data_IF_198420384549
#
_entry.id   IF_198420384549
#
_cell.length_a   1.000
_cell.length_b   1.000
_cell.length_c   1.000
_cell.angle_alpha   90.00
_cell.angle_beta   90.00
_cell.angle_gamma   90.00
#
_symmetry.space_group_name_H-M   'P 1'
#
loop_
_entity.id
_entity.type
_entity.pdbx_description
1 polymer ?
#
# COMPACT_ATOMS: atom_id res chain seq x y z
N UNK A 1 -14.75 -23.43 -22.16
CA UNK A 1 -13.31 -23.26 -22.83
C UNK A 1 -13.10 -21.80 -22.24
N UNK A 2 -13.70 -20.92 -22.40
CA UNK A 2 -13.07 -19.51 -22.21
C UNK A 2 -12.76 -18.95 -20.41
N UNK A 3 -13.25 -19.35 -19.36
CA UNK A 3 -13.26 -19.70 -18.30
C UNK A 3 -11.89 -20.60 -18.14
N UNK A 4 -11.53 -21.75 -18.63
CA UNK A 4 -10.73 -22.59 -18.38
C UNK A 4 -9.50 -21.53 -18.63
N UNK A 5 -9.72 -20.97 -20.33
CA UNK A 5 -8.34 -20.16 -20.63
C UNK A 5 -7.92 -19.34 -19.77
N UNK A 6 -8.87 -18.52 -18.87
CA UNK A 6 -8.36 -17.16 -18.06
C UNK A 6 -7.88 -17.73 -16.52
N UNK A 7 -8.62 -18.94 -16.14
CA UNK A 7 -7.53 -19.30 -15.07
C UNK A 7 -6.34 -20.10 -15.23
N UNK A 8 -5.87 -20.76 -16.35
CA UNK A 8 -4.84 -20.91 -17.03
C UNK A 8 -3.91 -19.86 -17.15
N UNK A 9 -4.23 -18.64 -17.89
CA UNK A 9 -3.86 -17.53 -18.20
C UNK A 9 -3.00 -16.84 -16.75
N UNK A 10 -3.98 -16.88 -15.57
CA UNK A 10 -3.80 -16.00 -14.41
C UNK A 10 -2.62 -17.12 -13.51
N UNK A 11 -2.63 -18.55 -13.96
CA UNK A 11 -2.11 -19.22 -12.88
C UNK A 11 -0.41 -18.76 -13.42
N UNK A 12 -0.13 -18.89 -15.16
CA UNK A 12 0.58 -19.11 -15.39
C UNK A 12 1.63 -17.41 -15.39
N UNK A 13 0.87 -16.65 -15.42
CA UNK A 13 1.09 -15.06 -15.18
C UNK A 13 1.90 -15.24 -13.42
N UNK A 14 1.13 -15.65 -12.76
CA UNK A 14 1.54 -16.16 -10.98
C UNK A 14 2.96 -16.63 -11.02
N UNK A 15 3.06 -17.67 -11.86
CA UNK A 15 4.03 -18.63 -11.89
C UNK A 15 5.40 -17.69 -12.42
N UNK A 16 4.83 -17.17 -13.53
CA UNK A 16 6.31 -16.77 -14.41
C UNK A 16 6.40 -15.31 -14.02
N UNK A 17 5.74 -14.50 -13.21
CA UNK A 17 6.06 -12.77 -13.22
C UNK A 17 7.52 -12.93 -12.09
N UNK A 18 7.73 -14.05 -10.95
CA UNK A 18 9.08 -13.43 -10.40
C UNK A 18 9.97 -13.75 -10.64
N UNK A 19 9.66 -15.23 -11.45
CA UNK A 19 11.31 -15.19 -12.92
C UNK A 19 11.18 -14.53 -13.62
N UNK A 20 10.88 -13.65 -14.17
CA UNK A 20 10.70 -12.38 -15.39
C UNK A 20 10.95 -11.02 -14.46
N UNK A 21 10.46 -11.33 -13.36
CA UNK A 21 11.00 -9.71 -12.86
C UNK A 21 12.29 -9.68 -12.17
N UNK A 22 12.62 -10.97 -11.73
CA UNK A 22 14.47 -11.26 -11.36
C UNK A 22 15.26 -10.99 -12.83
N UNK A 23 14.98 -11.76 -13.92
CA UNK A 23 15.49 -11.47 -15.20
C UNK A 23 15.58 -9.89 -15.42
N UNK A 24 14.62 -9.22 -15.34
CA UNK A 24 14.51 -7.90 -15.83
C UNK A 24 14.92 -7.17 -14.57
N UNK A 25 15.27 -7.55 -13.12
CA UNK A 25 15.29 -6.47 -12.13
C UNK A 25 14.82 -5.71 -11.69
N UNK A 26 13.94 -5.65 -11.97
CA UNK A 26 11.99 -4.95 -11.52
C UNK A 26 10.99 -5.98 -10.37
N UNK A 27 10.66 -4.95 -9.62
CA UNK A 27 9.44 -5.34 -8.76
C UNK A 27 8.41 -6.52 -9.45
N UNK A 28 8.06 -7.44 -8.86
CA UNK A 28 7.20 -8.33 -8.88
C UNK A 28 5.86 -7.61 -9.60
N UNK A 29 5.46 -7.26 -8.81
CA UNK A 29 4.14 -6.36 -8.95
C UNK A 29 3.92 -5.53 -9.84
N UNK A 30 5.34 -4.87 -10.79
CA UNK A 30 4.97 -4.18 -12.05
C UNK A 30 4.81 -5.45 -12.72
N UNK A 31 5.53 -6.21 -12.76
CA UNK A 31 5.40 -7.42 -13.95
C UNK A 31 4.14 -7.90 -14.05
N UNK A 32 3.31 -8.12 -12.99
CA UNK A 32 2.29 -8.86 -12.85
C UNK A 32 1.21 -7.89 -13.14
N UNK A 33 1.33 -6.12 -13.36
CA UNK A 33 0.23 -5.46 -13.76
C UNK A 33 0.81 -5.44 -15.57
N UNK A 34 1.89 -5.20 -15.79
CA UNK A 34 2.41 -5.70 -17.52
C UNK A 34 2.04 -6.28 -17.98
N UNK A 35 1.68 -7.73 -17.26
CA UNK A 35 1.47 -9.40 -17.71
C UNK A 35 -0.14 -9.48 -18.17
N UNK A 36 -0.78 -8.86 -16.92
CA UNK A 36 -2.16 -8.56 -16.84
C UNK A 36 -2.56 -7.59 -18.12
N UNK A 37 -2.00 -6.57 -18.36
CA UNK A 37 -2.39 -5.76 -19.18
C UNK A 37 -1.72 -6.20 -20.50
N UNK A 38 -1.03 -6.85 -20.57
CA UNK A 38 -0.44 -7.82 -22.01
C UNK A 38 -1.48 -8.82 -22.29
N UNK A 39 -2.00 -9.57 -21.30
CA UNK A 39 -2.76 -10.53 -21.48
C UNK A 39 -4.50 -10.47 -21.73
N UNK A 40 -4.49 -8.80 -21.43
CA UNK A 40 -5.71 -8.47 -21.08
C UNK A 40 -6.15 -7.94 -22.70
N UNK A 41 -5.14 -7.26 -23.17
CA UNK A 41 -5.05 -6.24 -24.64
C UNK A 41 -5.12 -8.04 -25.70
N UNK A 42 -4.62 -9.05 -25.34
CA UNK A 42 -4.59 -9.94 -26.14
C UNK A 42 -5.92 -11.36 -26.29
N UNK A 43 -7.00 -10.47 -25.08
CA UNK A 43 -8.20 -11.16 -25.63
C UNK A 43 -8.49 -12.23 -24.32
N UNK A 44 -7.34 -13.17 -23.11
CA UNK A 44 -6.64 -13.83 -22.67
C UNK A 44 -7.36 -13.92 -21.52
N UNK A 45 -7.46 -12.35 -20.97
CA UNK A 45 -7.90 -12.03 -19.65
C UNK A 45 -9.30 -11.29 -20.37
N UNK A 46 -10.59 -11.52 -19.80
CA UNK A 46 -11.50 -10.69 -20.05
C UNK A 46 -12.35 -10.02 -18.57
N UNK A 47 -13.50 -9.34 -18.87
CA UNK A 47 -14.07 -8.91 -17.86
C UNK A 47 -14.75 -10.28 -17.20
N UNK A 48 -14.58 -10.73 -16.42
CA UNK A 48 -15.48 -11.87 -15.97
C UNK A 48 -15.47 -11.74 -13.90
N UNK A 49 -16.76 -11.71 -13.45
CA UNK A 49 -17.06 -11.44 -12.35
C UNK A 49 -16.09 -12.20 -11.02
N UNK A 50 -16.09 -13.40 -11.55
CA UNK A 50 -15.33 -14.26 -10.76
C UNK A 50 -13.87 -13.73 -10.44
N UNK A 51 -13.41 -13.33 -11.33
CA UNK A 51 -11.89 -12.81 -11.20
C UNK A 51 -11.96 -11.37 -10.46
N UNK A 52 -12.79 -10.70 -11.05
CA UNK A 52 -12.87 -8.97 -10.55
C UNK A 52 -13.47 -9.37 -8.65
N UNK A 53 -14.08 -10.18 -8.33
CA UNK A 53 -14.20 -10.90 -6.99
C UNK A 53 -13.22 -11.48 -6.21
N UNK A 54 -12.27 -12.33 -6.48
CA UNK A 54 -10.87 -12.95 -6.39
C UNK A 54 -9.92 -11.27 -6.09
N UNK A 55 -9.77 -10.63 -7.52
CA UNK A 55 -9.16 -9.76 -7.50
C UNK A 55 -9.70 -8.22 -6.12
N UNK A 56 -10.65 -8.14 -5.64
CA UNK A 56 -11.02 -7.53 -4.67
C UNK A 56 -10.90 -7.79 -3.41
N UNK A 57 -11.26 -9.43 -3.35
CA UNK A 57 -10.68 -10.30 -1.85
C UNK A 57 -9.31 -9.86 -1.74
N UNK A 58 -8.33 -9.86 -3.00
CA UNK A 58 -6.91 -9.61 -3.13
C UNK A 58 -6.28 -8.09 -2.51
N UNK A 59 -7.22 -6.94 -2.93
CA UNK A 59 -7.07 -5.93 -2.33
C UNK A 59 -7.66 -5.82 -1.16
N UNK A 60 -8.60 -6.25 -0.68
CA UNK A 60 -8.68 -6.43 0.54
C UNK A 60 -7.62 -7.01 1.60
N UNK A 61 -6.96 -7.71 0.97
CA UNK A 61 -5.98 -8.78 1.89
C UNK A 61 -4.81 -7.76 1.82
N UNK A 62 -4.67 -7.51 0.82
CA UNK A 62 -3.67 -6.28 0.68
C UNK A 62 -3.47 -5.32 1.59
N UNK A 63 -4.63 -4.26 2.12
CA UNK A 63 -5.22 -3.64 3.04
C UNK A 63 -4.83 -4.47 4.55
N UNK A 64 -5.05 -5.52 4.44
CA UNK A 64 -4.66 -6.03 5.82
C UNK A 64 -3.47 -6.51 6.16
N UNK A 65 -2.39 -6.54 4.99
CA UNK A 65 -1.39 -6.63 4.77
C UNK A 65 -0.39 -5.54 5.48
N UNK A 66 -0.63 -4.37 5.08
CA UNK A 66 -0.37 -3.06 5.29
C UNK A 66 -0.51 -3.05 6.50
N UNK A 67 -1.98 -2.86 7.04
CA UNK A 67 -1.90 -3.12 8.51
C UNK A 67 -1.13 -4.11 9.45
N UNK A 68 -0.92 -4.90 9.17
CA UNK A 68 0.39 -6.29 9.60
C UNK A 68 1.69 -5.80 9.83
N UNK A 69 1.71 -4.55 8.64
CA UNK A 69 3.45 -4.27 8.15
C UNK A 69 3.28 -3.44 8.88
N UNK A 70 2.72 -2.35 9.44
CA UNK A 70 2.36 -1.40 10.89
C UNK A 70 3.32 -1.54 11.89
N UNK A 71 4.56 -0.88 12.29
CA UNK A 71 5.49 -0.93 13.08
C UNK A 71 5.41 0.80 13.76
N UNK A 72 4.34 0.62 15.20
CA UNK A 72 4.75 1.80 15.56
C UNK A 72 5.66 1.95 16.45
N UNK A 73 7.17 0.82 16.57
CA UNK A 73 8.14 0.98 17.18
C UNK A 73 9.42 2.14 16.40
N UNK A 74 8.38 1.72 15.26
CA UNK A 74 9.37 2.87 14.13
C UNK A 74 9.34 4.22 14.53
N UNK A 75 8.06 4.60 14.83
CA UNK A 75 7.37 5.89 15.00
C UNK A 75 7.81 6.78 16.17
N UNK A 76 8.77 5.49 17.45
CA UNK A 76 9.29 5.90 18.75
C UNK A 76 10.79 6.13 18.22
N UNK A 77 11.27 5.61 17.00
CA UNK A 77 12.69 6.52 16.91
C UNK A 77 13.01 7.82 16.29
N UNK A 78 11.70 8.35 16.07
CA UNK A 78 11.54 9.73 15.95
C UNK A 78 11.84 10.33 17.11
N UNK A 79 13.39 11.19 17.07
CA UNK A 79 13.81 11.92 18.37
C UNK A 79 12.39 12.86 18.55
N UNK A 80 12.35 13.61 19.95
CA UNK A 80 11.12 14.55 19.86
C UNK A 80 11.64 15.91 19.01
N UNK A 81 12.80 15.83 18.94
CA UNK A 81 12.89 17.14 17.83
C UNK A 81 13.03 17.28 16.97
N UNK A 82 12.69 15.84 16.84
CA UNK A 82 12.10 15.55 14.70
C UNK A 82 10.66 15.62 14.84
N UNK A 83 9.42 14.95 16.05
CA UNK A 83 8.24 15.48 15.84
C UNK A 83 7.79 16.74 15.21
N UNK A 84 8.19 17.75 15.39
CA UNK A 84 7.58 18.86 14.71
C UNK A 84 7.86 18.98 13.60
N UNK A 85 9.45 18.45 13.24
CA UNK A 85 9.50 18.44 11.44
C UNK A 85 8.84 17.59 10.53
N UNK A 86 8.60 16.37 11.45
CA UNK A 86 7.29 15.47 10.62
C UNK A 86 5.88 15.85 10.49
N UNK A 87 5.67 16.73 11.58
CA UNK A 87 4.31 17.71 11.00
C UNK A 87 4.38 18.59 10.27
N UNK A 88 5.32 19.20 10.65
CA UNK A 88 5.75 20.19 9.00
C UNK A 88 5.89 19.65 7.85
N UNK A 89 6.40 18.41 7.79
CA UNK A 89 6.95 17.83 6.44
C UNK A 89 5.26 17.61 6.22
N UNK A 90 4.12 16.60 6.73
CA UNK A 90 2.90 16.24 6.10
C UNK A 90 1.99 17.85 5.97
N UNK A 91 2.22 18.65 6.52
CA UNK A 91 1.28 20.32 6.51
C UNK A 91 2.40 20.64 5.26
N UNK A 92 3.41 20.78 5.00
CA UNK A 92 3.75 21.26 3.25
C UNK A 92 3.31 20.26 2.42
N UNK A 93 3.45 18.89 2.81
CA UNK A 93 3.34 18.11 1.45
C UNK A 93 1.38 18.41 1.60
N UNK A 94 0.44 17.89 1.79
CA UNK A 94 -0.56 18.51 2.01
C UNK A 94 -1.00 19.76 1.10
N UNK A 95 -0.22 20.41 1.64
CA UNK A 95 -0.71 22.26 1.06
C UNK A 95 0.19 22.53 -0.21
N UNK A 96 1.16 21.74 -0.55
CA UNK A 96 1.86 21.89 -1.68
C UNK A 96 0.80 20.48 -2.73
N UNK A 97 0.31 20.01 -2.28
CA UNK A 97 -0.91 18.53 -3.10
C UNK A 97 -1.82 19.82 -3.46
N UNK A 98 -2.34 20.56 -2.43
CA UNK A 98 -3.53 21.30 -2.83
C UNK A 98 -3.12 22.64 -3.73
N UNK A 99 -2.14 23.27 -3.60
CA UNK A 99 -1.69 24.06 -4.52
C UNK A 99 -1.47 23.86 -6.10
N UNK A 100 -1.12 22.59 -6.31
CA UNK A 100 -0.96 21.85 -7.46
C UNK A 100 -2.09 21.53 -8.26
N UNK A 101 -3.31 21.30 -7.15
CA UNK A 101 -4.77 20.67 -7.15
C UNK A 101 -5.03 22.56 -8.10
N UNK A 102 -5.12 23.28 -7.21
CA UNK A 102 -5.52 24.29 -7.31
C UNK A 102 -5.17 24.90 -8.84
N UNK A 103 -3.89 25.08 -9.01
CA UNK A 103 -3.31 25.57 -9.81
C UNK A 103 -3.36 24.52 -12.09
N UNK A 104 -3.70 23.64 -11.36
CA UNK A 104 -3.65 22.79 -12.63
C UNK A 104 -5.28 22.41 -12.62
N UNK A 105 -6.47 22.94 -12.20
CA UNK A 105 -7.63 22.46 -11.63
C UNK A 105 -8.02 21.24 -11.55
N UNK A 106 -7.23 20.14 -10.68
CA UNK A 106 -7.56 18.93 -10.69
C UNK A 106 -8.71 18.95 -9.53
N UNK A 107 -9.27 17.64 -9.65
CA UNK A 107 -10.43 17.32 -8.71
C UNK A 107 -9.94 16.51 -7.44
N UNK A 108 -10.82 16.77 -6.67
CA UNK A 108 -10.41 15.85 -5.40
C UNK A 108 -9.60 14.53 -5.12
N UNK A 109 -9.62 13.30 -6.19
CA UNK A 109 -9.17 12.36 -6.56
C UNK A 109 -7.38 12.78 -6.54
N UNK A 110 -7.14 14.00 -7.23
CA UNK A 110 -5.49 14.16 -6.99
C UNK A 110 -5.14 14.94 -5.81
N UNK A 111 -6.02 15.53 -5.38
CA UNK A 111 -5.60 16.06 -3.93
C UNK A 111 -5.23 14.84 -2.84
N UNK A 112 -6.15 14.03 -3.01
CA UNK A 112 -6.12 12.65 -2.12
C UNK A 112 -4.84 11.96 -2.21
N UNK A 113 -4.91 11.42 -3.81
CA UNK A 113 -3.47 10.81 -4.64
C UNK A 113 -2.57 11.20 -4.38
N UNK A 114 -2.31 12.64 -4.73
CA UNK A 114 -0.26 12.75 -4.43
C UNK A 114 0.48 13.03 -3.48
N UNK A 115 -0.31 12.97 -2.10
CA UNK A 115 0.23 12.94 -1.13
C UNK A 115 0.11 11.37 -0.64
N UNK A 116 -0.57 10.37 -1.27
CA UNK A 116 -0.51 8.97 -0.60
C UNK A 116 0.91 7.93 -0.33
N UNK A 117 0.67 7.80 0.54
CA UNK A 117 1.99 6.80 0.93
C UNK A 117 1.89 5.57 0.88
N UNK A 118 2.91 4.58 0.61
CA UNK A 118 2.64 2.91 0.07
C UNK A 118 3.89 2.23 0.74
N UNK A 119 3.75 1.42 1.63
CA UNK A 119 5.24 0.93 2.72
C UNK A 119 5.61 -0.08 1.91
N UNK A 120 4.86 -0.75 1.17
CA UNK A 120 5.35 -2.26 0.29
C UNK A 120 6.82 -1.75 -0.67
N UNK A 121 6.83 -1.02 -1.14
CA UNK A 121 7.83 -0.72 -2.43
C UNK A 121 9.03 0.09 -1.38
N UNK A 122 8.88 0.67 -0.44
CA UNK A 122 9.96 0.80 0.78
C UNK A 122 10.35 -0.24 1.62
N UNK A 123 9.80 -1.47 1.86
CA UNK A 123 10.25 -2.70 2.42
C UNK A 123 11.35 -3.33 1.50
N UNK A 124 11.11 -3.51 0.01
CA UNK A 124 12.08 -4.03 -1.00
C UNK A 124 13.38 -2.67 -0.81
N UNK A 125 13.26 -1.57 -0.46
CA UNK A 125 14.60 -1.40 -0.64
C UNK A 125 15.39 -1.10 0.88
N UNK A 126 14.56 -1.49 1.93
CA UNK A 126 14.93 -1.92 2.78
C UNK A 126 15.90 -3.47 3.40
N UNK A 127 15.16 -4.22 2.11
CA UNK A 127 16.15 -5.76 2.00
C UNK A 127 16.83 -5.52 1.24
N UNK A 128 17.12 -4.47 0.14
CA UNK A 128 19.02 -4.00 -0.82
C UNK A 128 19.73 -3.32 -0.01
N UNK A 129 19.10 -2.28 0.86
CA UNK A 129 20.42 -1.23 1.18
C UNK A 129 20.51 -1.61 2.84
N UNK A 130 19.64 -2.18 3.44
CA UNK A 130 19.54 -2.81 4.76
C UNK A 130 18.98 -1.54 6.17
N UNK A 131 18.27 -1.92 7.33
CA UNK A 131 18.14 -0.54 8.24
C UNK A 131 18.94 0.19 8.56
N UNK A 132 20.43 0.11 8.26
CA UNK A 132 21.28 1.28 8.63
C UNK A 132 21.17 2.56 8.07
N UNK A 133 20.82 2.58 7.31
CA UNK A 133 20.84 4.30 5.96
C UNK A 133 19.74 4.71 7.24
N UNK A 134 20.28 5.98 7.05
CA UNK A 134 19.66 7.33 7.40
C UNK A 134 18.19 7.42 7.13
N UNK A 135 18.58 7.87 5.84
CA UNK A 135 17.66 8.41 4.97
C UNK A 135 15.97 7.48 5.22
N UNK A 136 16.20 6.08 5.32
CA UNK A 136 15.64 4.95 5.00
C UNK A 136 14.82 4.88 6.20
N UNK A 137 15.49 5.01 7.27
CA UNK A 137 14.95 4.46 8.89
C UNK A 137 14.09 5.71 8.84
N UNK A 138 14.49 7.26 8.51
CA UNK A 138 13.53 7.80 8.25
C UNK A 138 12.42 7.82 7.72
N UNK A 139 12.94 7.40 6.45
CA UNK A 139 11.07 7.20 5.20
C UNK A 139 10.08 5.98 5.75
N UNK A 140 11.20 4.87 6.33
CA UNK A 140 9.77 4.06 7.03
C UNK A 140 9.19 4.93 8.68
N UNK A 141 9.70 5.89 9.14
CA UNK A 141 9.01 6.28 10.39
C UNK A 141 8.18 7.16 9.75
N UNK A 142 8.11 7.47 8.66
CA UNK A 142 7.72 8.85 8.12
C UNK A 142 6.58 7.82 7.18
N UNK A 143 6.91 7.14 6.68
CA UNK A 143 6.18 6.08 5.80
C UNK A 143 4.93 5.60 6.65
N UNK A 144 5.28 5.00 7.75
CA UNK A 144 4.41 4.24 8.91
C UNK A 144 3.26 5.55 9.05
N UNK A 145 3.46 6.59 9.30
CA UNK A 145 2.62 7.54 9.89
C UNK A 145 1.52 7.96 8.47
N UNK A 146 2.58 8.48 7.51
CA UNK A 146 1.80 8.52 6.32
C UNK A 146 0.79 7.45 5.63
N UNK A 147 0.98 6.56 5.97
CA UNK A 147 0.02 5.32 5.45
C UNK A 147 -1.66 5.36 6.22
N UNK A 148 -1.21 5.31 7.63
CA UNK A 148 -2.20 5.40 8.45
C UNK A 148 -2.65 6.90 7.86
N UNK A 149 -2.26 7.87 8.23
CA UNK A 149 -2.73 9.50 7.26
C UNK A 149 -3.41 9.22 5.89
N UNK A 150 -2.81 8.16 4.94
CA UNK A 150 -3.06 7.84 3.46
C UNK A 150 -4.87 6.97 4.02
N UNK A 151 -4.87 6.24 4.76
CA UNK A 151 -5.59 5.28 5.05
C UNK A 151 -6.93 5.99 5.07
N UNK A 152 -6.80 6.96 6.40
CA UNK A 152 -7.73 8.27 6.71
C UNK A 152 -8.21 8.90 5.83
N UNK A 153 -7.44 9.44 4.94
CA UNK A 153 -7.89 10.12 3.86
C UNK A 153 -8.42 9.45 2.62
N UNK A 154 -8.24 8.08 2.65
CA UNK A 154 -9.16 7.21 1.46
C UNK A 154 -10.69 7.42 1.96
N UNK A 155 -10.33 6.82 3.42
CA UNK A 155 -11.82 6.53 4.08
C UNK A 155 -13.29 7.60 4.03
N UNK A 156 -11.90 8.90 4.19
CA UNK A 156 -12.95 10.29 4.12
C UNK A 156 -13.46 10.43 2.93
N UNK A 157 -12.30 10.23 1.44
CA UNK A 157 -12.48 10.02 0.33
C UNK A 157 -13.87 9.57 -0.25
N UNK A 158 -13.80 8.13 0.54
CA UNK A 158 -15.21 7.50 -0.14
C UNK A 158 -16.17 7.67 0.67
N UNK A 159 -16.48 8.32 1.79
CA UNK A 159 -17.35 8.91 2.59
C UNK A 159 -17.82 9.87 2.35
N UNK A 160 -17.18 10.58 1.20
CA UNK A 160 -17.45 12.15 0.62
C UNK A 160 -18.12 11.67 -0.56
N UNK A 161 -17.27 10.85 -1.08
CA UNK A 161 -17.86 10.57 -2.66
C UNK A 161 -19.38 9.71 -2.71
N UNK A 162 -19.61 9.18 -1.64
CA UNK A 162 -20.91 8.33 -1.51
C UNK A 162 -22.06 9.61 -1.11
N UNK A 163 -21.80 10.30 0.00
CA UNK A 163 -22.91 11.57 0.64
C UNK A 163 -22.67 12.64 0.27
N UNK A 164 -21.66 13.27 -0.39
CA UNK A 164 -21.44 14.86 -0.89
C UNK A 164 -20.94 15.07 0.73
N UNK A 165 -21.48 17.07 0.81
CA UNK A 165 -20.97 17.45 1.58
C UNK A 165 -22.53 17.86 2.79
N UNK A 166 -23.48 16.67 2.46
CA UNK A 166 -24.68 17.30 3.23
C UNK A 166 -24.48 16.37 4.75
N UNK A 167 -25.62 16.25 6.06
CA UNK A 167 -25.64 15.82 6.68
C UNK A 167 -25.18 14.40 7.53
N UNK A 168 -25.67 13.81 6.50
CA UNK A 168 -25.14 12.50 6.12
C UNK A 168 -23.19 12.07 6.08
N UNK A 169 -22.82 12.89 5.19
CA UNK A 169 -21.49 12.95 5.57
C UNK A 169 -21.01 13.07 6.69
N UNK A 170 -21.58 13.98 7.72
CA UNK A 170 -20.65 14.34 9.07
C UNK A 170 -21.45 13.11 9.59
N UNK A 171 -22.34 12.34 9.54
CA UNK A 171 -22.92 11.36 10.45
C UNK A 171 -22.18 10.10 9.82
N UNK A 172 -21.63 10.04 8.77
CA UNK A 172 -20.64 8.86 8.14
C UNK A 172 -19.10 9.03 8.92
N UNK A 173 -18.53 10.72 9.20
CA UNK A 173 -17.09 10.68 9.82
C UNK A 173 -17.79 10.28 11.37
N UNK A 174 -18.65 10.84 11.92
CA UNK A 174 -19.11 10.25 13.04
C UNK A 174 -19.03 8.47 13.39
N UNK A 175 -19.41 8.21 12.42
CA UNK A 175 -19.76 6.77 12.26
C UNK A 175 -18.20 5.74 12.29
N UNK A 176 -17.15 6.60 10.95
CA UNK A 176 -16.28 6.07 10.82
C UNK A 176 -14.73 6.19 12.26
N UNK A 177 -15.26 7.65 12.82
CA UNK A 177 -14.87 7.72 14.39
C UNK A 177 -14.86 6.80 15.32
N UNK A 178 -16.53 6.32 15.46
CA UNK A 178 -16.87 5.49 16.06
C UNK A 178 -16.67 3.82 16.11
N UNK A 179 -16.74 4.17 14.52
CA UNK A 179 -16.13 2.54 14.26
C UNK A 179 -14.55 2.46 15.02
N UNK A 180 -13.44 3.42 14.58
CA UNK A 180 -12.39 3.09 15.09
C UNK A 180 -12.13 2.88 16.59
N UNK A 181 -12.80 4.21 17.41
CA UNK A 181 -13.13 4.05 18.59
C UNK A 181 -13.31 2.31 19.29
N UNK A 182 -14.71 1.99 19.01
CA UNK A 182 -15.55 0.78 19.16
C UNK A 182 -14.26 -0.31 18.30
N UNK A 183 -13.14 -0.05 17.40
CA UNK A 183 -12.32 -1.17 17.19
C UNK A 183 -11.35 -0.96 18.27
N UNK A 184 -10.88 -0.13 18.35
CA UNK A 184 -9.74 -0.05 19.32
C UNK A 184 -10.32 -0.51 20.63
N UNK A 185 -11.72 -0.25 21.38
CA UNK A 185 -12.41 -0.54 22.24
C UNK A 185 -12.34 -2.18 22.93
N UNK A 186 -12.86 -2.56 21.46
CA UNK A 186 -12.96 -4.53 21.43
C UNK A 186 -11.18 -4.71 21.33
N UNK A 187 -10.19 -4.36 20.73
CA UNK A 187 -9.16 -4.52 20.81
C UNK A 187 -8.42 -4.68 22.36
N UNK A 188 -8.82 -3.65 22.77
CA UNK A 188 -7.85 -3.68 24.27
C UNK A 188 -9.25 -4.19 25.02
N UNK A 189 -10.28 -4.72 25.16
CA UNK A 189 -11.20 -5.82 25.75
C UNK A 189 -10.74 -7.05 25.31
N UNK A 190 -10.41 -7.76 23.75
CA UNK A 190 -9.63 -8.80 24.05
C UNK A 190 -8.10 -9.03 24.36
N UNK A 191 -7.64 -7.76 24.72
CA UNK A 191 -6.46 -7.99 25.26
C UNK A 191 -6.79 -8.05 26.77
N UNK A 192 -7.37 -7.33 27.27
CA UNK A 192 -8.10 -7.94 29.02
C UNK A 192 -8.46 -9.13 29.12
N UNK A 193 -9.16 -9.70 28.19
CA UNK A 193 -9.62 -11.02 28.08
C UNK A 193 -8.56 -12.20 28.13
N UNK A 194 -7.67 -11.74 27.21
CA UNK A 194 -6.28 -12.61 26.76
C UNK A 194 -5.78 -12.84 28.13
N UNK A 195 -5.74 -11.55 29.18
CA UNK A 195 -4.45 -11.35 30.07
C UNK A 195 -5.53 -11.94 31.34
N UNK A 196 -6.80 -11.85 31.60
CA UNK A 196 -7.54 -12.90 32.32
C UNK A 196 -7.86 -14.12 32.06
N UNK A 197 -8.40 -14.32 30.81
CA UNK A 197 -8.52 -16.21 30.58
C UNK A 197 -7.15 -16.64 29.47
N UNK A 198 -5.83 -16.88 30.08
CA UNK A 198 -5.18 -16.91 28.78
C UNK A 198 -5.18 -18.34 28.15
N UNK A 199 -5.80 -19.37 28.88
CA UNK A 199 -6.72 -20.34 28.06
C UNK A 199 -7.43 -19.78 26.73
N UNK A 200 -8.49 -18.82 26.89
CA UNK A 200 -8.94 -18.73 25.90
C UNK A 200 -7.64 -17.92 24.35
N UNK A 201 -7.13 -17.29 24.61
CA UNK A 201 -6.03 -17.04 23.82
C UNK A 201 -5.12 -18.15 23.29
N UNK A 202 -5.01 -19.47 24.01
CA UNK A 202 -4.42 -20.72 23.85
C UNK A 202 -5.08 -21.50 23.04
N UNK A 203 -6.61 -21.56 23.31
CA UNK A 203 -7.94 -22.51 22.08
C UNK A 203 -7.44 -21.52 20.74
N UNK A 204 -7.59 -20.19 20.80
CA UNK A 204 -8.06 -19.95 19.29
C UNK A 204 -6.82 -19.39 18.71
N UNK A 205 -5.44 -19.49 19.65
CA UNK A 205 -4.34 -19.15 19.34
C UNK A 205 -3.32 -20.27 19.46
N UNK A 206 -3.33 -21.43 19.95
CA UNK A 206 -1.98 -22.31 19.69
C UNK A 206 -0.38 -22.11 20.39
N UNK A 207 0.03 -21.98 21.28
CA UNK A 207 1.44 -21.77 21.91
C UNK A 207 2.30 -22.39 21.08
N UNK A 208 1.71 -23.92 20.60
CA UNK A 208 2.29 -25.01 20.33
C UNK A 208 2.99 -24.87 18.86
N UNK A 209 3.89 -25.39 18.55
CA UNK A 209 4.61 -25.66 17.02
C UNK A 209 3.83 -26.79 16.25
N UNK A 210 2.77 -27.06 16.84
CA UNK A 210 1.81 -28.39 16.53
C UNK A 210 0.30 -28.05 16.26
N UNK A 211 -0.08 -26.63 15.87
CA UNK A 211 -1.24 -26.07 15.34
C UNK A 211 -1.18 -26.81 14.07
N UNK A 212 -1.82 -28.28 14.45
CA UNK A 212 -2.49 -29.09 13.01
C UNK A 212 -3.41 -28.47 12.32
N UNK A 213 -3.92 -27.51 12.52
CA UNK A 213 -5.24 -27.00 11.97
C UNK A 213 -4.91 -25.71 11.28
N UNK A 214 -4.06 -25.02 11.99
CA UNK A 214 -3.20 -23.15 11.15
C UNK A 214 -4.68 -22.60 11.72
N UNK A 215 -5.15 -22.77 13.06
CA UNK A 215 -6.10 -22.03 14.05
C UNK A 215 -5.96 -20.69 14.15
N UNK A 216 -4.77 -20.25 13.94
CA UNK A 216 -4.43 -19.06 14.20
C UNK A 216 -4.68 -18.00 12.86
N UNK A 217 -4.56 -18.85 11.43
CA UNK A 217 -4.78 -18.15 10.36
C UNK A 217 -6.21 -18.27 10.22
N UNK A 218 -7.03 -19.17 10.60
CA UNK A 218 -8.79 -19.21 10.56
C UNK A 218 -8.86 -18.13 11.46
N UNK A 219 -8.80 -17.60 12.65
CA UNK A 219 -9.26 -16.65 13.51
C UNK A 219 -8.71 -15.33 12.51
N UNK A 220 -7.60 -15.30 12.33
CA UNK A 220 -6.84 -14.09 11.30
C UNK A 220 -8.20 -13.41 10.24
N UNK A 221 -8.08 -14.54 9.23
CA UNK A 221 -9.16 -14.62 8.38
C UNK A 221 -10.05 -14.54 8.73
N UNK A 222 -11.36 -15.10 9.70
CA UNK A 222 -12.34 -14.68 10.15
C UNK A 222 -12.39 -13.05 11.01
N UNK A 223 -11.04 -12.86 11.50
CA UNK A 223 -11.85 -11.38 12.14
C UNK A 223 -11.77 -10.46 10.73
N UNK A 224 -11.00 -10.61 9.95
CA UNK A 224 -10.62 -9.85 8.80
C UNK A 224 -11.89 -9.57 7.64
N UNK A 225 -12.84 -10.82 7.82
CA UNK A 225 -14.05 -10.79 6.94
C UNK A 225 -15.38 -10.15 7.62
N UNK A 226 -14.78 -10.79 9.55
CA UNK A 226 -15.87 -9.84 10.30
C UNK A 226 -15.66 -8.46 10.17
N UNK A 227 -14.44 -7.53 10.30
CA UNK A 227 -14.80 -5.88 10.27
C UNK A 227 -14.72 -5.49 8.74
N UNK A 228 -14.64 -6.40 7.75
CA UNK A 228 -14.83 -5.99 6.35
C UNK A 228 -16.09 -6.04 6.59
N UNK A 229 -17.11 -7.23 6.86
CA UNK A 229 -18.44 -7.03 7.13
C UNK A 229 -19.18 -5.96 7.34
N UNK A 230 -18.65 -5.56 8.90
CA UNK A 230 -18.82 -4.41 9.53
C UNK A 230 -19.12 -3.13 8.47
N UNK A 231 -17.65 -3.13 8.04
CA UNK A 231 -17.78 -1.88 7.26
C UNK A 231 -18.94 -1.70 5.58
N UNK A 232 -19.09 -2.92 5.63
CA UNK A 232 -20.00 -3.15 4.10
C UNK A 232 -21.53 -2.46 4.86
N UNK A 233 -21.56 -3.25 6.43
CA UNK A 233 -23.45 -2.74 6.59
C UNK A 233 -23.08 -1.07 6.98
N UNK A 234 -22.06 -0.59 7.36
CA UNK A 234 -22.04 0.87 7.66
C UNK A 234 -21.66 1.41 6.99
N UNK A 235 -21.44 1.11 5.33
CA UNK A 235 -21.29 1.81 4.17
C UNK A 235 -20.05 2.22 4.06
N UNK A 236 -19.09 2.10 4.99
CA UNK A 236 -17.72 2.89 4.77
C UNK A 236 -16.68 1.50 4.26
N UNK A 237 -15.59 2.68 3.69
CA UNK A 237 -14.71 1.96 2.76
C UNK A 237 -14.21 0.43 4.01
N UNK A 238 -14.07 -0.92 3.30
CA UNK A 238 -13.95 -1.80 3.63
C UNK A 238 -11.96 -2.10 3.39
N UNK A 239 -11.22 -0.97 3.07
CA UNK A 239 -9.97 -0.87 3.17
C UNK A 239 -9.76 -0.36 4.42
N UNK A 240 -10.62 0.27 5.37
CA UNK A 240 -10.12 0.87 7.19
C UNK A 240 -10.22 -0.44 7.59
N UNK A 241 -11.89 -1.07 7.91
CA UNK A 241 -11.69 -2.63 8.04
C UNK A 241 -10.71 -3.63 7.92
N UNK A 242 -9.90 -3.58 6.86
CA UNK A 242 -9.00 -4.58 6.40
C UNK A 242 -7.35 -3.96 7.40
N UNK A 243 -7.40 -2.81 7.34
CA UNK A 243 -6.32 -2.38 7.53
C UNK A 243 -6.56 -2.71 9.33
N UNK A 244 -7.45 -2.07 9.84
CA UNK A 244 -7.78 -2.36 11.23
C UNK A 244 -7.37 -3.62 11.76
N UNK A 245 -8.07 -4.74 11.63
CA UNK A 245 -7.34 -5.97 11.58
C UNK A 245 -6.18 -6.43 11.42
N UNK A 246 -5.73 -6.30 10.54
CA UNK A 246 -4.21 -6.20 10.67
C UNK A 246 -3.10 -5.54 11.28
N UNK A 247 -3.55 -4.15 11.56
CA UNK A 247 -3.22 -3.46 12.78
C UNK A 247 -3.69 -4.49 14.23
N UNK A 248 -4.22 -5.11 14.59
CA UNK A 248 -5.08 -5.93 15.73
C UNK A 248 -3.80 -7.04 15.52
N UNK A 249 -4.23 -7.72 14.90
CA UNK A 249 -3.08 -8.58 14.43
C UNK A 249 -1.23 -8.18 15.07
N UNK A 250 -1.20 -7.39 14.36
CA UNK A 250 0.34 -7.42 14.57
C UNK A 250 0.73 -6.24 15.66
N UNK A 251 -0.19 -5.72 17.05
CA UNK A 251 -0.32 -5.30 18.17
C UNK A 251 -0.44 -6.37 19.11
N UNK A 252 -1.24 -7.43 18.60
CA UNK A 252 -1.32 -8.64 19.42
C UNK A 252 -0.19 -9.92 19.65
N UNK A 253 -0.01 -10.17 18.37
CA UNK A 253 0.88 -11.09 17.73
C UNK A 253 1.79 -10.89 17.53
N UNK A 254 2.03 -9.99 17.34
CA UNK A 254 3.67 -9.42 17.31
C UNK A 254 5.20 -10.38 17.72
N UNK A 255 4.67 -11.45 18.17
CA UNK A 255 5.68 -12.60 18.86
C UNK A 255 5.83 -13.52 17.97
N UNK A 256 4.72 -14.00 17.31
CA UNK A 256 4.82 -15.16 16.41
C UNK A 256 4.92 -14.66 15.03
N UNK A 257 6.34 -14.77 14.69
CA UNK A 257 6.71 -14.73 13.55
C UNK A 257 6.18 -15.67 12.19
N UNK A 258 5.98 -16.59 12.41
CA UNK A 258 5.54 -18.22 11.76
C UNK A 258 4.11 -17.49 11.43
N UNK A 259 3.37 -17.20 12.40
CA UNK A 259 1.77 -16.80 11.61
C UNK A 259 2.03 -15.39 11.16
N UNK A 260 2.60 -14.36 11.08
CA UNK A 260 3.36 -13.08 10.20
C UNK A 260 3.38 -13.87 8.39
N UNK A 261 4.64 -14.79 8.68
CA UNK A 261 5.09 -15.43 7.70
C UNK A 261 4.06 -16.15 6.76
N UNK A 262 3.46 -17.18 7.54
CA UNK A 262 2.45 -17.68 6.65
C UNK A 262 1.18 -16.71 6.34
N UNK A 263 0.49 -15.64 6.78
CA UNK A 263 0.12 -14.66 6.71
C UNK A 263 0.18 -13.88 5.01
N UNK A 264 1.65 -13.28 5.28
CA UNK A 264 2.81 -12.61 4.40
C UNK A 264 2.58 -13.56 2.83
N UNK A 265 2.60 -14.82 3.46
CA UNK A 265 2.99 -15.63 2.65
C UNK A 265 1.84 -16.04 1.35
N UNK A 266 0.50 -16.39 2.01
CA UNK A 266 -0.44 -16.57 1.42
C UNK A 266 -1.06 -14.86 0.33
N UNK A 267 -0.89 -13.86 1.11
CA UNK A 267 -1.34 -12.60 0.59
C UNK A 267 -0.13 -12.59 -0.55
N UNK A 268 0.54 -12.09 -0.58
CA UNK A 268 2.28 -12.01 -1.45
C UNK A 268 1.72 -13.38 -2.76
N UNK A 269 1.89 -14.20 -2.53
CA UNK A 269 2.00 -15.60 -3.16
C UNK A 269 0.85 -15.98 -3.84
N UNK A 270 -0.15 -15.37 -3.91
CA UNK A 270 -1.71 -15.42 -4.15
C UNK A 270 -2.23 -14.47 -4.51
N UNK A 271 -2.55 -13.71 -3.32
CA UNK A 271 -3.96 -12.64 -3.67
C UNK A 271 -3.71 -11.21 -3.88
N UNK A 272 -2.53 -10.80 -3.48
CA UNK A 272 -1.97 -9.83 -4.47
C UNK A 272 -1.23 -9.54 -5.81
N UNK A 273 -0.82 -10.84 -6.20
CA UNK A 273 -0.54 -11.37 -8.03
C UNK A 273 -2.12 -11.04 -8.50
N UNK A 274 -3.23 -11.90 -8.08
CA UNK A 274 -4.50 -11.57 -8.73
C UNK A 274 -4.60 -10.39 -9.04
N UNK A 275 -4.77 -9.63 -7.49
CA UNK A 275 -5.38 -8.10 -7.60
C UNK A 275 -4.35 -7.10 -8.86
N UNK A 276 -3.28 -7.70 -8.79
CA UNK A 276 -2.33 -6.80 -9.87
C UNK A 276 -2.50 -7.18 -10.99
N UNK A 277 -2.66 -8.45 -11.62
CA UNK A 277 -2.65 -9.41 -12.96
C UNK A 277 -4.45 -8.26 -13.48
N UNK A 278 -5.22 -8.55 -12.10
CA UNK A 278 -6.64 -8.23 -12.35
C UNK A 278 -6.53 -6.51 -13.01
N UNK A 279 -5.73 -5.57 -12.36
CA UNK A 279 -5.90 -4.01 -11.92
C UNK A 279 -4.49 -3.76 -13.53
N UNK A 280 -4.09 -4.63 -13.83
CA UNK A 280 -3.41 -4.63 -15.06
C UNK A 280 -4.53 -5.30 -16.49
N UNK A 281 -4.87 -6.16 -16.02
CA UNK A 281 -6.50 -6.38 -17.73
C UNK A 281 -7.35 -5.22 -17.44
N UNK A 282 -7.47 -4.14 -16.84
CA UNK A 282 -8.29 -3.50 -16.79
C UNK A 282 -8.15 -2.12 -17.79
N UNK A 283 -6.30 -2.28 -17.83
CA UNK A 283 -5.87 -1.29 -18.79
C UNK A 283 -5.95 -1.59 -20.11
N UNK A 284 -6.97 -0.76 -21.26
CA UNK A 284 -6.99 -1.04 -22.74
C UNK A 284 -6.06 -0.24 -23.34
N UNK A 285 -4.77 -1.53 -23.79
CA UNK A 285 -3.64 -0.63 -24.37
C UNK A 285 -4.28 -0.32 -25.89
N UNK A 286 -5.23 -0.63 -26.43
CA UNK A 286 -5.20 -0.03 -27.72
C UNK A 286 -5.99 1.66 -27.40
N UNK A 287 -6.13 1.88 -26.38
CA UNK A 287 -7.02 3.18 -25.76
C UNK A 287 -5.63 4.26 -25.02
N UNK A 288 -4.47 3.52 -24.96
CA UNK A 288 -3.59 4.14 -24.28
C UNK A 288 -2.54 5.07 -25.64
N UNK A 289 -2.98 6.56 -25.80
CA UNK A 289 -2.73 7.45 -26.28
C UNK A 289 -1.07 8.29 -26.04
N UNK A 290 -0.70 9.14 -26.75
CA UNK A 290 0.22 10.19 -26.34
C UNK A 290 -0.02 10.87 -24.87
N UNK A 291 -1.46 11.54 -24.96
CA UNK A 291 -1.90 12.02 -23.94
C UNK A 291 -1.91 10.99 -22.57
N UNK A 292 -2.59 10.05 -22.26
CA UNK A 292 -2.00 9.61 -20.98
C UNK A 292 -0.98 9.35 -20.75
N UNK A 293 -0.05 9.17 -21.57
CA UNK A 293 0.94 8.54 -20.91
C UNK A 293 2.04 9.97 -20.96
N UNK A 294 1.88 11.49 -21.16
CA UNK A 294 2.19 12.81 -20.75
C UNK A 294 1.27 12.73 -19.58
N UNK A 295 -0.11 12.45 -19.12
CA UNK A 295 -0.43 12.73 -17.90
C UNK A 295 -0.25 12.03 -16.74
N UNK A 296 0.18 10.57 -17.26
CA UNK A 296 0.91 9.41 -16.29
C UNK A 296 2.09 10.18 -15.77
N UNK A 297 2.98 10.97 -16.90
CA UNK A 297 4.34 11.44 -16.14
C UNK A 297 4.02 12.89 -15.52
N UNK A 298 3.03 13.54 -16.22
CA UNK A 298 2.92 14.90 -14.98
C UNK A 298 2.22 14.13 -13.55
N UNK A 299 1.51 13.52 -13.64
CA UNK A 299 1.36 12.73 -11.92
C UNK A 299 2.81 12.18 -11.37
N UNK A 300 3.39 11.52 -11.92
CA UNK A 300 4.43 10.77 -11.55
C UNK A 300 5.16 11.93 -11.17
N UNK A 301 5.42 13.29 -11.78
CA UNK A 301 6.67 14.20 -12.09
C UNK A 301 5.87 15.41 -10.57
N UNK A 302 4.55 15.99 -10.66
CA UNK A 302 3.78 16.24 -9.49
C UNK A 302 4.28 15.51 -8.24
N UNK A 303 3.95 14.31 -7.96
CA UNK A 303 4.40 13.18 -6.97
C UNK A 303 5.92 13.79 -6.22
N UNK A 304 6.40 13.34 -7.39
CA UNK A 304 8.49 13.46 -7.23
C UNK A 304 8.31 15.17 -6.50
N UNK A 305 8.06 15.42 -6.78
CA UNK A 305 8.51 17.27 -6.95
C UNK A 305 7.20 17.74 -5.40
N UNK A 306 6.01 17.49 -5.46
CA UNK A 306 5.48 17.54 -3.95
C UNK A 306 6.61 17.15 -2.94
N UNK A 307 6.80 15.64 -2.81
CA UNK A 307 7.93 14.88 -2.43
C UNK A 307 9.10 15.92 -1.64
N UNK A 308 10.23 15.73 -2.99
CA UNK A 308 11.26 16.69 -2.91
C UNK A 308 11.36 18.20 -2.29
N UNK A 309 10.14 18.79 -2.66
CA UNK A 309 10.54 20.39 -1.91
C UNK A 309 9.40 20.03 -0.61
N UNK A 310 8.69 19.30 -0.24
CA UNK A 310 8.52 18.82 1.60
C UNK A 310 9.93 18.55 2.23
N UNK A 311 10.74 17.62 1.11
CA UNK A 311 11.75 16.74 2.14
C UNK A 311 13.09 18.20 2.16
N UNK A 312 12.72 18.44 1.45
CA UNK A 312 14.11 19.70 1.47
C UNK A 312 13.71 21.15 2.14
N UNK A 313 12.99 21.41 2.34
CA UNK A 313 12.59 22.52 2.72
C UNK A 313 12.73 22.02 5.06
N UNK A 314 12.34 20.55 4.77
CA UNK A 314 11.80 20.08 6.51
C UNK A 314 13.27 19.14 6.72
N UNK A 315 13.79 18.52 5.64
CA UNK A 315 14.65 17.50 6.18
C UNK A 315 16.49 17.44 5.79
N UNK A 316 16.80 18.80 4.99
CA UNK A 316 17.64 19.25 4.74
C UNK A 316 18.89 19.34 5.74
N UNK A 317 18.84 19.85 6.59
CA UNK A 317 19.54 20.58 8.02
C UNK A 317 20.11 19.01 8.59
N UNK A 318 18.67 18.17 8.31
CA UNK A 318 18.65 16.25 9.21
C UNK A 318 19.72 15.63 8.70
N UNK A 319 19.16 15.53 7.29
CA UNK A 319 19.47 14.47 6.05
C UNK A 319 21.39 14.68 5.34
N UNK A 320 21.11 15.92 5.04
CA UNK A 320 22.15 16.76 4.14
C UNK A 320 21.42 16.19 2.72
N UNK A 321 21.54 16.83 1.63
CA UNK A 321 21.38 17.39 0.25
C UNK A 321 21.03 15.68 -0.43
N UNK A 322 22.15 14.60 -0.10
CA UNK A 322 21.92 13.43 -0.62
C UNK A 322 21.45 12.43 -0.47
N UNK A 323 21.25 12.27 1.00
CA UNK A 323 19.96 11.14 1.53
C UNK A 323 18.58 12.09 1.81
N UNK A 324 18.33 13.41 1.86
CA UNK A 324 17.46 14.28 1.48
C UNK A 324 16.18 13.92 0.29
N UNK A 325 17.69 13.56 -0.98
CA UNK A 325 16.91 13.27 -2.67
C UNK A 325 16.57 12.03 -2.26
N UNK A 326 16.90 10.91 -1.66
CA UNK A 326 16.93 9.22 -1.47
C UNK A 326 15.81 9.54 -0.79
N UNK A 327 15.15 10.02 0.12
CA UNK A 327 14.55 9.91 0.96
C UNK A 327 13.11 10.91 0.36
N UNK A 328 13.13 11.31 -0.10
CA UNK A 328 11.96 11.86 -1.33
C UNK A 328 11.56 11.01 -1.87
N UNK A 329 12.72 10.51 -2.83
CA UNK A 329 12.36 9.08 -4.10
C UNK A 329 11.97 8.06 -3.36
N UNK A 330 12.20 7.73 -2.16
CA UNK A 330 11.78 6.92 -1.63
C UNK A 330 10.02 6.34 -1.04
N UNK A 331 10.22 7.66 -0.94
CA UNK A 331 8.80 7.76 -0.16
C UNK A 331 7.62 8.36 -1.68
N UNK A 332 8.18 8.22 -2.91
CA UNK A 332 7.47 8.63 -3.94
C UNK A 332 7.04 7.60 -5.02
N UNK A 333 6.81 6.18 -3.88
CA UNK A 333 6.21 4.82 -4.50
C UNK A 333 5.30 4.46 -4.43
N UNK A 334 3.84 5.06 -4.26
CA UNK A 334 3.05 4.99 -3.53
C UNK A 334 2.21 3.84 -4.26
N UNK A 335 2.82 2.68 -4.88
CA UNK A 335 2.00 2.43 -5.93
C UNK A 335 0.06 1.51 -5.60
N UNK A 336 0.44 0.75 -4.56
CA UNK A 336 -0.78 0.03 -4.43
C UNK A 336 -2.25 0.62 -3.94
N UNK A 337 -1.86 2.00 -2.97
CA UNK A 337 -2.86 2.73 -2.95
C UNK A 337 -3.03 3.37 -3.97
N UNK A 338 -2.04 4.47 -4.47
CA UNK A 338 -2.36 5.01 -6.26
C UNK A 338 -3.33 4.32 -6.91
N UNK A 339 -3.56 2.95 -7.15
CA UNK A 339 -3.95 2.03 -7.64
C UNK A 339 -5.56 1.97 -7.35
N UNK A 340 -5.48 1.68 -5.60
CA UNK A 340 -6.74 1.68 -5.32
C UNK A 340 -7.65 2.91 -5.51
N UNK A 341 -7.10 4.29 -5.19
CA UNK A 341 -7.74 5.64 -5.57
C UNK A 341 -7.98 5.60 -6.90
N UNK A 342 -7.61 5.26 -8.00
CA UNK A 342 -7.58 5.34 -9.40
C UNK A 342 -8.54 4.36 -9.25
N UNK A 343 -8.61 3.36 -9.42
CA UNK A 343 -10.21 2.39 -9.52
C UNK A 343 -11.37 2.56 -8.46
N UNK A 344 -11.41 3.18 -7.28
CA UNK A 344 -11.94 4.09 -6.46
C UNK A 344 -13.02 4.75 -7.03
N UNK A 345 -12.23 6.06 -7.39
CA UNK A 345 -12.32 7.41 -8.33
C UNK A 345 -12.87 7.00 -9.85
N UNK A 346 -12.48 5.93 -10.57
CA UNK A 346 -13.22 5.44 -11.78
C UNK A 346 -14.62 4.81 -11.62
N UNK A 347 -14.73 4.07 -10.26
CA UNK A 347 -16.21 3.52 -10.29
C UNK A 347 -17.19 4.13 -9.74
N UNK A 348 -16.85 5.65 -8.88
CA UNK A 348 -17.65 6.45 -8.45
C UNK A 348 -17.52 7.43 -9.45
N UNK A 349 -17.11 7.27 -10.70
CA UNK A 349 -16.91 8.54 -11.85
C UNK A 349 -16.77 9.49 -12.01
N UNK A 350 -15.65 9.93 -10.96
CA UNK A 350 -14.95 10.82 -10.30
C UNK A 350 -13.89 11.52 -11.59
N UNK A 351 -13.11 10.51 -11.70
CA UNK A 351 -12.20 10.54 -12.80
C UNK A 351 -12.37 9.74 -14.34
N UNK A 352 -12.40 10.04 -15.74
CA UNK A 352 -12.47 9.53 -16.75
C UNK A 352 -11.62 8.42 -16.77
N UNK A 353 -11.75 7.55 -17.80
CA UNK A 353 -11.22 6.18 -18.19
C UNK A 353 -9.70 6.76 -18.40
N UNK A 354 -9.47 7.57 -19.25
CA UNK A 354 -8.03 8.46 -19.26
C UNK A 354 -7.19 8.61 -18.24
N UNK A 355 -8.23 9.16 -17.15
CA UNK A 355 -7.25 9.51 -16.01
C UNK A 355 -6.85 8.24 -15.15
N UNK A 356 -7.74 7.23 -15.32
CA UNK A 356 -7.74 6.00 -14.30
C UNK A 356 -6.76 5.28 -15.17
N UNK A 357 -6.28 5.11 -16.05
CA UNK A 357 -5.31 4.35 -17.24
C UNK A 357 -3.86 5.26 -17.01
N UNK A 358 -4.06 6.74 -17.03
CA UNK A 358 -2.96 7.65 -16.34
C UNK A 358 -2.49 7.59 -15.09
N UNK A 359 -3.20 6.75 -14.30
CA UNK A 359 -2.90 6.83 -12.19
C UNK A 359 -2.23 5.25 -12.13
N UNK A 360 -2.91 4.48 -13.58
CA UNK A 360 -2.39 2.81 -13.28
C UNK A 360 -0.73 2.90 -14.20
N UNK A 361 -0.56 3.74 -15.06
CA UNK A 361 0.64 4.00 -15.62
C UNK A 361 2.09 4.51 -14.67
N UNK A 362 1.17 5.41 -14.63
CA UNK A 362 1.90 7.06 -13.25
C UNK A 362 2.32 6.12 -12.37
N UNK A 363 1.81 5.21 -11.56
CA UNK A 363 2.04 4.36 -10.38
C UNK A 363 3.05 2.89 -10.42
N UNK A 364 2.77 2.64 -12.20
CA UNK A 364 4.10 1.71 -12.21
C UNK A 364 5.23 2.34 -12.75
N UNK A 365 5.40 2.94 -13.04
CA UNK A 365 6.37 4.23 -13.64
C UNK A 365 7.13 4.62 -12.75
N UNK A 366 6.69 5.66 -11.65
CA UNK A 366 7.45 5.58 -10.32
C UNK A 366 8.15 4.39 -9.56
N UNK A 367 6.92 3.07 -9.52
CA UNK A 367 7.43 2.31 -8.54
C UNK A 367 8.76 1.88 -9.44
N UNK A 368 9.07 1.80 -11.02
CA UNK A 368 10.19 1.12 -11.48
C UNK A 368 11.60 2.21 -11.74
N UNK A 369 11.10 3.58 -12.25
CA UNK A 369 12.08 4.14 -12.74
C UNK A 369 12.32 4.72 -11.03
N UNK A 370 11.64 4.75 -10.19
CA UNK A 370 12.68 5.45 -9.01
C UNK A 370 13.45 4.46 -8.28
N UNK A 371 12.89 3.37 -8.33
CA UNK A 371 14.16 2.00 -7.93
C UNK A 371 15.63 2.20 -8.74
N UNK A 372 15.35 2.43 -10.24
CA UNK A 372 16.45 2.41 -10.84
C UNK A 372 17.18 3.50 -10.49
N UNK A 373 16.53 4.65 -10.62
CA UNK A 373 17.14 5.97 -9.65
C UNK A 373 18.03 5.94 -8.38
N UNK A 374 17.09 5.47 -7.85
CA UNK A 374 17.55 5.11 -6.06
C UNK A 374 19.28 4.70 -6.68
N UNK A 375 19.10 3.30 -7.21
CA UNK A 375 20.07 2.73 -7.13
C UNK A 375 20.85 3.38 -7.50
N UNK A 376 21.04 3.82 -9.14
CA UNK A 376 22.12 4.86 -9.50
C UNK A 376 22.95 5.97 -8.84
N UNK A 377 21.89 6.54 -7.85
CA UNK A 377 22.22 7.76 -6.73
C UNK A 377 22.42 7.24 -5.93
N UNK A 378 22.54 5.86 -5.36
CA UNK A 378 23.10 5.91 -3.96
C UNK A 378 24.24 5.48 -4.42
N UNK A 379 24.94 4.72 -5.67
CA UNK A 379 26.55 4.38 -6.16
C UNK A 379 26.79 5.65 -6.21
N UNK A 380 26.40 6.40 -6.61
CA UNK A 380 27.04 8.09 -7.32
C UNK A 380 27.28 8.62 -5.88
N UNK A 381 26.44 8.66 -5.38
CA UNK A 381 27.14 9.20 -3.45
C UNK A 381 27.86 8.81 -2.74
N UNK A 382 28.25 7.52 -2.87
CA UNK A 382 28.87 6.91 -2.32
C UNK A 382 28.85 6.98 -1.19
N UNK A 383 27.68 6.43 -0.45
CA UNK A 383 27.18 5.88 0.51
C UNK A 383 27.50 4.40 0.99
N UNK A 384 28.25 3.91 1.36
CA UNK A 384 29.11 3.20 2.02
C UNK A 384 27.84 1.80 1.11
N UNK A 385 28.96 1.23 0.56
CA UNK A 385 28.64 0.01 -0.23
C UNK A 385 29.52 -0.50 0.84
N UNK A 386 28.52 -1.57 1.98
CA UNK A 386 29.25 -2.28 2.69
C UNK A 386 29.43 -3.58 2.14
N UNK A 387 31.29 -3.73 1.66
CA UNK A 387 31.06 -4.98 0.85
C UNK A 387 30.45 -6.24 1.42
N UNK A 388 29.89 -6.79 0.50
CA UNK A 388 29.08 -8.28 1.13
C UNK A 388 30.19 -8.98 1.61
N UNK A 389 29.75 -8.75 3.34
CA UNK A 389 30.05 -9.70 4.53
C UNK A 389 30.09 -10.91 4.21
N UNK A 390 31.18 -11.60 3.14
CA UNK A 390 31.49 -13.09 2.87
C UNK A 390 30.22 -14.27 3.31
N UNK A 391 30.00 -14.64 1.93
CA UNK A 391 30.09 -15.80 1.75
C UNK A 391 30.71 -16.94 3.16
N UNK A 392 30.52 -17.22 3.70
CA UNK A 392 30.86 -17.97 5.16
C UNK A 392 30.05 -19.13 4.55
N UNK A 393 30.76 -19.92 3.92
CA UNK A 393 30.35 -21.58 3.95
C UNK A 393 30.50 -22.15 5.15
N UNK A 394 29.42 -23.05 5.30
CA UNK A 394 29.60 -24.24 5.82
C UNK A 394 28.14 -25.05 5.85
#
# INVERSE_FOLDING_TARGET
>A
MEKIVLIITICMIIMTAPILAKILKIPVVVVEIILGLICGYLGLIYADETLKLVAKFGFIYLMFLAGLEINFKLVKVIKATLAVNVILYFVLLYSIAGAVCWFFDLGLTYFVALPIFSLGMLMMLIKEYGKDEPWLNLALSIGVVGEVISILALTLFGGWTEFGLSSKFFTSILTIIAVVIVTILLLRFSYMIFWWFPEVKKYLIPDNEDDKHDQDIRFSISLLLILVSIMLILKIDVVLGAFTAGLFFKMFFNQKQELLHKIESFGFGFFAPIFFIYTGSTVKLDMITLDILQHAFFIMAAIISIRLVSSYLVFLNYLKPKQTTLFALSDSMPLTFMVAIAMLSYNYGLISQNEYFSFIIASMLDGLLLMILIRKLYKIFKLDIKPDSKIIKR
#
